data_IF_079567034943
#
_entry.id   IF_079567034943
#
_cell.length_a   1.000
_cell.length_b   1.000
_cell.length_c   1.000
_cell.angle_alpha   90.00
_cell.angle_beta   90.00
_cell.angle_gamma   90.00
#
_symmetry.space_group_name_H-M   'P 1'
#
loop_
_entity.id
_entity.type
_entity.pdbx_description
1 polymer ?
#
# COMPACT_ATOMS: atom_id res chain seq x y z
N UNK A 1 -10.27 12.56 8.07
CA UNK A 1 -8.84 12.77 8.89
C UNK A 1 -8.83 13.29 7.25
N UNK A 2 -7.80 14.55 7.47
CA UNK A 2 -7.12 14.96 5.55
C UNK A 2 -6.01 14.05 5.71
N UNK A 3 -5.69 13.52 4.15
CA UNK A 3 -4.37 13.21 3.97
C UNK A 3 -3.29 13.94 3.81
N UNK A 4 -3.06 15.28 4.62
CA UNK A 4 -1.89 16.05 5.18
C UNK A 4 -1.50 16.06 5.92
N UNK A 5 -2.39 15.29 6.94
CA UNK A 5 -1.98 14.96 8.15
C UNK A 5 -0.53 14.22 8.57
N UNK A 6 0.58 14.80 9.10
CA UNK A 6 2.09 14.47 8.92
C UNK A 6 1.75 12.57 9.39
N UNK A 7 0.71 12.64 10.76
CA UNK A 7 1.07 11.41 11.29
C UNK A 7 0.14 10.05 10.47
N UNK A 8 -0.74 10.44 9.38
CA UNK A 8 -1.40 9.65 8.64
C UNK A 8 -0.62 9.42 7.78
N UNK A 9 0.59 10.61 6.73
CA UNK A 9 1.35 9.96 6.30
C UNK A 9 2.67 9.34 6.61
N UNK A 10 2.90 9.61 7.95
CA UNK A 10 4.32 8.38 8.03
C UNK A 10 3.51 6.95 8.69
N UNK A 11 2.77 7.48 9.11
CA UNK A 11 1.69 5.49 9.25
C UNK A 11 1.65 4.71 8.11
N UNK A 12 1.06 5.73 6.89
CA UNK A 12 1.00 5.57 5.98
C UNK A 12 2.23 4.54 4.99
N UNK A 13 3.86 5.74 4.86
CA UNK A 13 4.68 4.95 4.55
C UNK A 13 5.40 3.86 5.63
N UNK A 14 4.95 4.19 6.65
CA UNK A 14 5.78 2.63 7.43
C UNK A 14 4.47 1.33 6.99
N UNK A 15 3.91 1.71 6.81
CA UNK A 15 2.61 0.79 6.40
C UNK A 15 3.01 -0.19 5.01
N UNK A 16 3.84 1.01 3.88
CA UNK A 16 4.03 0.63 2.58
C UNK A 16 4.97 0.01 2.72
N UNK A 17 6.40 0.52 3.23
CA UNK A 17 7.29 -0.45 3.68
C UNK A 17 7.88 -1.50 4.45
N UNK A 18 6.30 -1.85 5.12
CA UNK A 18 6.47 -3.13 5.68
C UNK A 18 6.02 -4.51 4.70
N UNK A 19 4.78 -3.57 3.79
CA UNK A 19 4.51 -4.57 2.79
C UNK A 19 4.80 -4.96 1.94
N UNK A 20 5.80 -4.18 1.31
CA UNK A 20 7.17 -4.37 0.45
C UNK A 20 8.19 -5.57 0.82
N UNK A 21 8.43 -4.97 2.38
CA UNK A 21 9.42 -6.21 2.53
C UNK A 21 8.64 -7.53 3.33
N UNK A 22 7.84 -7.50 3.45
CA UNK A 22 6.88 -8.81 3.13
C UNK A 22 6.94 -9.24 1.92
N UNK A 23 6.45 -8.87 0.81
CA UNK A 23 6.36 -8.95 -0.52
C UNK A 23 8.00 -9.37 -0.93
N UNK A 24 8.78 -8.72 -0.75
CA UNK A 24 10.21 -9.19 -1.12
C UNK A 24 10.73 -10.67 -0.46
N UNK A 25 10.01 -11.04 0.89
CA UNK A 25 10.69 -12.28 1.54
C UNK A 25 9.71 -13.52 0.79
N UNK A 26 8.82 -13.76 -0.34
CA UNK A 26 8.41 -14.30 -1.08
C UNK A 26 8.92 -14.79 -1.99
N UNK A 27 9.76 -16.23 -1.56
CA UNK A 27 10.57 -16.54 -2.51
C UNK A 27 10.13 -17.09 -3.99
N UNK A 28 10.09 -17.79 -5.05
CA UNK A 28 9.89 -18.29 -6.20
C UNK A 28 9.09 -19.43 -6.10
N UNK A 29 9.77 -19.93 -4.59
CA UNK A 29 9.22 -21.68 -4.37
C UNK A 29 8.15 -21.79 -3.83
N UNK A 30 7.57 -20.33 -3.11
CA UNK A 30 6.12 -20.37 -2.71
C UNK A 30 6.24 -20.64 -0.95
N UNK A 31 7.41 -20.53 -0.16
CA UNK A 31 7.23 -20.63 0.59
C UNK A 31 7.83 -19.32 1.82
N UNK A 32 6.93 -18.23 1.69
CA UNK A 32 6.65 -18.07 3.35
C UNK A 32 5.19 -17.73 2.96
N UNK A 33 4.35 -18.89 2.97
CA UNK A 33 2.89 -18.36 3.49
C UNK A 33 2.46 -17.82 4.91
N UNK A 34 3.16 -17.31 5.66
CA UNK A 34 2.65 -16.47 6.53
C UNK A 34 2.91 -14.87 6.17
N UNK A 35 3.36 -14.55 5.52
CA UNK A 35 4.00 -13.30 4.56
C UNK A 35 2.95 -12.60 3.22
N UNK A 36 2.72 -13.33 2.60
CA UNK A 36 1.52 -13.66 1.86
C UNK A 36 0.05 -13.46 2.73
N UNK A 37 0.03 -14.02 3.82
CA UNK A 37 -1.09 -14.06 4.36
C UNK A 37 -1.12 -13.03 5.17
N UNK A 38 0.15 -12.27 5.53
CA UNK A 38 0.28 -10.72 6.30
C UNK A 38 -0.76 -9.64 5.30
N UNK A 39 -0.12 -9.78 4.21
CA UNK A 39 -0.45 -8.79 3.04
C UNK A 39 -2.17 -9.07 2.51
N UNK A 40 -2.28 -10.42 2.60
CA UNK A 40 -4.45 -10.34 2.72
C UNK A 40 -4.61 -9.86 3.84
N UNK A 41 -3.87 -10.04 4.88
CA UNK A 41 -4.69 -9.15 6.00
C UNK A 41 -4.75 -7.71 6.32
N UNK A 42 -3.38 -7.22 5.72
CA UNK A 42 -3.56 -5.88 4.84
C UNK A 42 -4.29 -5.38 4.48
N UNK A 43 -4.68 -5.84 2.92
CA UNK A 43 -5.55 -5.71 2.37
C UNK A 43 -7.12 -5.88 3.40
N UNK A 44 -7.17 -6.46 3.28
CA UNK A 44 -8.82 -6.67 4.35
C UNK A 44 -8.95 -5.91 5.21
N UNK A 45 -7.80 -5.55 6.31
CA UNK A 45 -8.03 -4.52 6.95
C UNK A 45 -8.17 -3.07 6.15
N UNK A 46 -7.76 -2.77 4.95
CA UNK A 46 -8.35 -1.35 4.06
C UNK A 46 -9.57 -1.67 3.70
N UNK A 47 -9.74 -3.19 3.82
CA UNK A 47 -11.86 -3.22 3.54
C UNK A 47 -12.60 -2.85 4.39
N UNK A 48 -11.83 -2.48 5.78
CA UNK A 48 -12.81 -1.54 6.84
C UNK A 48 -12.83 -0.30 6.59
N UNK A 49 -12.06 0.22 6.15
CA UNK A 49 -12.33 1.94 6.30
C UNK A 49 -13.27 2.48 5.02
N UNK A 50 -13.59 3.44 5.46
CA UNK A 50 -14.89 4.42 4.25
C UNK A 50 -14.62 4.19 3.27
N UNK A 51 -15.24 4.86 2.13
CA UNK A 51 -14.42 4.87 0.79
C UNK A 51 -13.96 6.03 0.85
N UNK A 52 -14.22 7.07 2.06
CA UNK A 52 -13.42 8.81 1.70
C UNK A 52 -12.25 8.33 2.30
N UNK A 53 -11.69 7.30 3.22
CA UNK A 53 -11.12 7.04 3.73
C UNK A 53 -9.66 6.74 3.02
N UNK A 54 -10.40 5.17 2.13
CA UNK A 54 -9.72 4.59 1.02
C UNK A 54 -8.89 5.77 -0.15
N UNK A 55 -9.81 6.68 -0.26
CA UNK A 55 -9.11 7.94 -1.65
C UNK A 55 -8.40 8.83 -0.60
N UNK A 56 -8.69 8.79 0.66
CA UNK A 56 -7.58 10.02 1.43
C UNK A 56 -6.37 9.24 1.52
N UNK A 57 -6.35 7.49 1.53
CA UNK A 57 -5.41 6.87 1.52
C UNK A 57 -4.32 6.98 0.29
N UNK A 58 -5.31 6.49 -0.50
CA UNK A 58 -4.59 6.53 -1.81
C UNK A 58 -4.13 7.84 -2.52
N UNK A 59 -4.78 8.91 -2.09
CA UNK A 59 -4.06 10.30 -2.77
C UNK A 59 -2.42 10.34 -1.81
N UNK A 60 -2.66 10.08 -0.55
CA UNK A 60 -0.91 9.99 0.11
C UNK A 60 0.04 9.37 -0.96
N UNK A 61 -0.34 7.80 -0.94
CA UNK A 61 0.68 7.17 -1.85
C UNK A 61 0.74 7.74 -3.11
N UNK A 62 -0.12 8.50 -3.87
CA UNK A 62 -0.02 9.11 -5.17
C UNK A 62 1.06 10.53 -5.01
N UNK A 63 0.66 11.00 -3.85
CA UNK A 63 1.85 11.96 -3.56
C UNK A 63 3.64 11.48 -3.45
N UNK A 64 3.60 10.38 -2.75
CA UNK A 64 5.04 9.65 -2.66
C UNK A 64 4.96 8.80 -3.67
N UNK A 65 4.57 8.72 -4.80
CA UNK A 65 4.90 7.90 -6.01
C UNK A 65 5.48 9.23 -6.76
N UNK A 66 4.68 10.67 -6.58
CA UNK A 66 5.15 11.92 -7.36
C UNK A 66 6.56 12.20 -6.90
N UNK A 67 7.31 11.88 -5.72
CA UNK A 67 8.28 12.91 -5.37
C UNK A 67 9.15 11.73 -5.22
N UNK A 68 8.86 10.22 -5.51
CA UNK A 68 9.77 9.08 -5.67
C UNK A 68 11.00 8.84 -6.29
N UNK A 69 12.67 9.08 -6.49
CA UNK A 69 13.22 9.07 -6.92
C UNK A 69 13.56 7.73 -7.40
N UNK A 70 13.18 6.87 -6.97
CA UNK A 70 13.36 5.21 -7.55
C UNK A 70 12.64 4.83 -8.50
N UNK A 71 12.49 4.75 -9.70
CA UNK A 71 11.78 4.08 -10.83
C UNK A 71 10.88 2.82 -10.16
N UNK A 72 11.82 1.41 -10.13
CA UNK A 72 10.92 0.74 -8.89
C UNK A 72 10.36 0.80 -7.85
N UNK A 73 10.48 1.66 -7.11
CA UNK A 73 9.69 2.15 -5.94
C UNK A 73 8.64 2.96 -6.12
N UNK A 74 8.77 3.41 -7.24
CA UNK A 74 7.63 4.29 -8.15
C UNK A 74 6.82 3.65 -8.51
N UNK A 75 7.27 2.59 -9.50
CA UNK A 75 6.62 1.28 -9.98
C UNK A 75 5.32 0.55 -8.52
N UNK A 76 6.18 0.35 -7.48
CA UNK A 76 5.44 -0.51 -6.12
C UNK A 76 4.41 0.28 -5.97
N UNK A 77 4.57 1.29 -5.87
CA UNK A 77 3.51 2.95 -5.11
C UNK A 77 2.28 2.87 -6.22
N UNK A 78 2.56 2.97 -7.20
CA UNK A 78 1.61 2.71 -8.19
C UNK A 78 1.05 1.54 -8.06
N UNK A 79 1.11 0.34 -8.43
CA UNK A 79 0.33 -0.75 -7.94
C UNK A 79 -0.12 -1.29 -6.68
N UNK A 80 0.76 -0.58 -5.56
CA UNK A 80 -0.13 -0.45 -4.46
C UNK A 80 -1.41 -0.17 -3.94
N UNK A 81 -1.70 0.53 -4.55
CA UNK A 81 -2.85 1.68 -4.78
C UNK A 81 -4.32 0.43 -5.00
N UNK A 82 -3.94 -0.31 -6.27
CA UNK A 82 -4.70 -1.20 -6.84
C UNK A 82 -5.04 -2.47 -5.98
N UNK A 83 -3.63 -3.26 -5.67
CA UNK A 83 -3.15 -4.41 -5.05
C UNK A 83 -3.51 -4.39 -3.87
N UNK A 84 -3.71 -3.50 -2.97
CA UNK A 84 -4.52 -3.47 -1.45
C UNK A 84 -6.24 -2.69 -1.72
N UNK A 85 -6.84 -2.13 -2.54
CA UNK A 85 -7.93 -2.43 -2.82
C UNK A 85 -8.58 -1.02 -2.44
N UNK A 86 -7.64 0.29 -2.15
CA UNK A 86 -7.63 1.48 -1.74
C UNK A 86 -8.57 2.50 -3.03
N UNK A 87 -7.95 2.07 -4.60
CA UNK A 87 -8.88 2.05 -5.42
C UNK A 87 -10.05 1.30 -6.03
N UNK A 88 -10.96 1.36 -6.47
CA UNK A 88 -11.62 0.20 -7.79
C UNK A 88 -10.62 0.08 -8.72
N UNK A 89 -10.83 -1.09 -9.01
CA UNK A 89 -10.25 -1.29 -10.19
C UNK A 89 -10.90 -0.60 -11.68
N UNK A 90 -10.00 0.34 -12.33
CA UNK A 90 -10.93 0.75 -13.32
C UNK A 90 -10.98 -0.09 -14.61
N UNK A 91 -11.98 -0.77 -14.90
CA UNK A 91 -11.75 -1.77 -15.98
C UNK A 91 -12.88 -0.85 -17.61
#
# INVERSE_FOLDING_TARGET
>A
MNGNDPLVQTLTKLLIELTRFIDSTIDEDGEPRAAAKQLDFVAGTFDQLTPDQRGSLAEIVQQLAATEPSAERREFLDAFTEDFGLIDDTE
#
